data_IF_435091666167
#
_entry.id   IF_435091666167
#
_cell.length_a   1.000
_cell.length_b   1.000
_cell.length_c   1.000
_cell.angle_alpha   90.00
_cell.angle_beta   90.00
_cell.angle_gamma   90.00
#
_symmetry.space_group_name_H-M   'P 1'
#
loop_
_entity.id
_entity.type
_entity.pdbx_description
1 polymer ?
#
# COMPACT_ATOMS: atom_id res chain seq x y z
N UNK A 1 -16.72 -33.44 -37.34
CA UNK A 1 -17.20 -32.30 -37.02
C UNK A 1 -18.88 -32.54 -36.74
N UNK A 2 -19.58 -33.77 -36.78
CA UNK A 2 -21.08 -34.42 -35.82
C UNK A 2 -20.88 -34.83 -34.65
N UNK A 3 -19.58 -35.22 -34.58
CA UNK A 3 -19.17 -36.30 -32.84
C UNK A 3 -19.62 -34.93 -31.91
N UNK A 4 -19.36 -33.69 -32.13
CA UNK A 4 -19.33 -33.06 -31.02
C UNK A 4 -21.13 -32.39 -30.79
N UNK A 5 -21.50 -32.37 -31.59
CA UNK A 5 -23.20 -31.96 -32.06
C UNK A 5 -23.21 -33.21 -31.26
N UNK A 6 -23.12 -34.44 -31.77
CA UNK A 6 -23.76 -35.64 -30.92
C UNK A 6 -23.66 -36.06 -29.43
N UNK A 7 -22.54 -35.58 -28.83
CA UNK A 7 -21.82 -35.84 -27.68
C UNK A 7 -23.13 -34.64 -26.99
N UNK A 8 -23.31 -33.32 -27.20
CA UNK A 8 -24.57 -32.27 -26.95
C UNK A 8 -25.26 -32.65 -26.57
N UNK A 9 -26.19 -33.09 -27.93
CA UNK A 9 -27.35 -33.65 -27.71
C UNK A 9 -27.71 -35.01 -26.65
N UNK A 10 -26.65 -35.79 -26.79
CA UNK A 10 -26.59 -36.91 -25.85
C UNK A 10 -26.57 -36.42 -24.42
N UNK A 11 -25.47 -35.32 -23.75
CA UNK A 11 -25.60 -34.99 -22.33
C UNK A 11 -26.55 -34.27 -21.78
N UNK A 12 -27.36 -33.33 -22.76
CA UNK A 12 -28.57 -32.94 -22.92
C UNK A 12 -30.11 -33.69 -22.38
N UNK A 13 -29.93 -34.70 -23.11
CA UNK A 13 -31.05 -35.76 -22.33
C UNK A 13 -30.40 -37.01 -21.31
N UNK A 14 -29.46 -36.83 -21.13
CA UNK A 14 -29.17 -37.44 -19.64
C UNK A 14 -28.52 -36.55 -18.68
N UNK A 15 -29.48 -36.30 -17.67
CA UNK A 15 -29.16 -35.01 -16.60
C UNK A 15 -28.55 -35.55 -15.66
N UNK A 16 -28.57 -36.87 -15.25
CA UNK A 16 -27.21 -37.37 -14.36
C UNK A 16 -25.59 -36.84 -14.88
N UNK A 17 -25.66 -37.08 -15.76
CA UNK A 17 -24.11 -36.84 -16.35
C UNK A 17 -23.79 -35.29 -16.61
N UNK A 18 -24.74 -34.61 -16.48
CA UNK A 18 -24.54 -33.24 -16.47
C UNK A 18 -24.37 -32.57 -14.99
N UNK A 19 -25.21 -33.01 -14.15
CA UNK A 19 -24.70 -32.91 -12.87
C UNK A 19 -23.44 -33.51 -11.77
N UNK A 20 -23.07 -34.64 -12.51
CA UNK A 20 -21.80 -35.06 -12.18
C UNK A 20 -20.61 -34.22 -12.99
N UNK A 21 -20.65 -33.46 -14.17
CA UNK A 21 -20.00 -32.44 -14.81
C UNK A 21 -19.75 -31.17 -13.95
N UNK A 22 -20.79 -30.72 -13.28
CA UNK A 22 -20.87 -29.11 -12.85
C UNK A 22 -20.24 -30.04 -11.21
N UNK A 23 -20.47 -31.23 -10.68
CA UNK A 23 -20.58 -31.28 -9.40
C UNK A 23 -18.95 -31.33 -9.46
N UNK A 24 -18.36 -32.07 -10.15
CA UNK A 24 -16.23 -31.97 -10.55
C UNK A 24 -15.98 -30.49 -11.05
N UNK A 25 -16.44 -29.79 -11.86
CA UNK A 25 -16.42 -28.45 -12.29
C UNK A 25 -16.27 -27.74 -10.88
N UNK A 26 -17.13 -27.66 -10.33
CA UNK A 26 -17.89 -26.85 -8.91
C UNK A 26 -16.38 -27.05 -7.77
N UNK A 27 -16.11 -28.42 -7.49
CA UNK A 27 -15.21 -29.23 -6.54
C UNK A 27 -13.06 -29.32 -7.24
N UNK A 28 -13.24 -29.06 -8.49
CA UNK A 28 -12.01 -27.95 -9.38
C UNK A 28 -12.22 -26.21 -8.84
N UNK A 29 -13.42 -25.64 -9.21
CA UNK A 29 -12.95 -24.34 -9.19
C UNK A 29 -13.02 -24.10 -7.37
N UNK A 30 -13.32 -24.73 -6.62
CA UNK A 30 -12.82 -24.39 -5.35
C UNK A 30 -11.85 -24.43 -4.74
N UNK A 31 -11.17 -25.49 -5.33
CA UNK A 31 -9.62 -26.17 -5.00
C UNK A 31 -8.83 -24.42 -5.60
N UNK A 32 -9.06 -24.24 -6.75
CA UNK A 32 -8.33 -23.32 -7.42
C UNK A 32 -8.44 -21.99 -7.00
N UNK A 33 -9.84 -21.57 -6.59
CA UNK A 33 -10.12 -20.44 -6.16
C UNK A 33 -9.28 -20.04 -4.97
N UNK A 34 -9.62 -21.27 -3.33
CA UNK A 34 -8.79 -21.48 -2.47
C UNK A 34 -7.62 -20.94 -2.62
N UNK A 35 -7.01 -21.55 -3.27
CA UNK A 35 -5.29 -21.67 -3.76
C UNK A 35 -4.77 -20.68 -4.07
N UNK A 36 -5.51 -19.60 -5.44
CA UNK A 36 -5.59 -18.70 -5.66
C UNK A 36 -5.75 -17.07 -5.11
N UNK A 37 -6.61 -17.74 -3.77
CA UNK A 37 -6.74 -16.08 -3.42
C UNK A 37 -5.90 -16.38 -2.18
N UNK A 38 -5.31 -17.81 -1.99
CA UNK A 38 -4.20 -17.60 -0.55
C UNK A 38 -3.10 -16.88 -1.02
N UNK A 39 -2.76 -17.51 -1.82
CA UNK A 39 -1.51 -16.93 -2.93
C UNK A 39 -0.89 -15.67 -3.25
N UNK A 40 -2.50 -15.00 -3.34
CA UNK A 40 -2.80 -13.74 -3.87
C UNK A 40 -2.82 -12.72 -2.46
N UNK A 41 -3.40 -12.92 -1.50
CA UNK A 41 -2.94 -12.41 -0.18
C UNK A 41 -1.81 -12.36 0.67
N UNK A 42 -1.26 -13.60 0.03
CA UNK A 42 0.34 -13.31 0.56
C UNK A 42 1.18 -12.32 0.43
N UNK A 43 0.84 -12.52 -1.40
CA UNK A 43 1.69 -11.19 -1.65
C UNK A 43 1.60 -10.00 -1.94
N UNK A 44 0.10 -9.55 -1.64
CA UNK A 44 -0.40 -8.97 -1.30
C UNK A 44 0.04 -8.18 0.36
N UNK A 45 -0.04 -8.49 1.02
CA UNK A 45 0.35 -8.85 2.61
C UNK A 45 1.62 -8.52 2.86
N UNK A 46 2.89 -9.17 1.98
CA UNK A 46 3.96 -8.94 1.63
C UNK A 46 4.55 -7.40 1.57
N UNK A 47 3.81 -6.99 0.20
CA UNK A 47 4.14 -5.75 -0.62
C UNK A 47 3.37 -4.63 0.04
N UNK A 48 2.33 -4.63 0.62
CA UNK A 48 1.75 -4.07 1.63
C UNK A 48 2.19 -4.06 3.21
N UNK A 49 3.15 -4.45 3.55
CA UNK A 49 4.10 -4.63 4.67
C UNK A 49 5.70 -3.62 4.20
N UNK A 50 6.07 -4.19 3.23
CA UNK A 50 7.08 -3.61 2.38
C UNK A 50 7.55 -2.57 1.80
N UNK A 51 5.99 -2.04 1.49
CA UNK A 51 6.08 -1.06 0.56
C UNK A 51 5.91 0.27 1.20
N UNK A 52 5.98 0.19 2.69
CA UNK A 52 5.50 1.35 3.65
C UNK A 52 6.70 1.66 4.58
N UNK A 53 7.75 0.58 4.68
CA UNK A 53 8.17 0.68 5.68
C UNK A 53 9.74 0.69 5.13
N UNK A 54 10.76 0.63 5.74
CA UNK A 54 12.06 0.73 4.68
C UNK A 54 12.92 -0.29 5.50
N UNK A 55 13.61 -0.95 4.54
CA UNK A 55 14.01 -2.39 4.85
C UNK A 55 15.00 -2.37 6.39
N UNK A 56 15.76 -1.45 6.54
CA UNK A 56 16.23 -1.25 7.58
C UNK A 56 15.90 0.34 8.52
N UNK A 57 15.47 0.34 9.27
CA UNK A 57 15.51 1.39 10.42
C UNK A 57 16.16 1.49 11.66
N UNK A 58 16.93 2.73 11.38
CA UNK A 58 17.61 3.04 13.04
C UNK A 58 17.13 4.12 13.40
N UNK A 59 16.61 3.49 15.01
CA UNK A 59 16.08 4.51 15.73
C UNK A 59 16.74 4.96 16.90
N UNK A 60 16.63 6.08 17.24
CA UNK A 60 17.02 6.67 18.97
C UNK A 60 16.13 6.75 19.84
N UNK A 61 16.08 5.69 20.71
CA UNK A 61 15.31 5.64 21.83
C UNK A 61 15.06 7.04 22.37
N UNK A 62 16.25 8.18 22.40
CA UNK A 62 16.77 8.84 23.51
C UNK A 62 15.40 9.71 23.12
N UNK A 63 14.80 10.52 24.12
CA UNK A 63 13.54 11.41 24.30
C UNK A 63 14.23 12.73 23.42
N UNK A 64 15.21 13.28 22.85
CA UNK A 64 15.53 14.38 22.34
C UNK A 64 15.57 13.57 20.28
N UNK A 65 15.19 12.82 20.32
CA UNK A 65 15.61 12.16 18.79
C UNK A 65 16.79 11.89 18.56
N UNK A 66 17.42 11.77 17.16
CA UNK A 66 18.68 11.49 17.16
C UNK A 66 19.56 12.56 16.76
N UNK A 67 20.58 13.38 17.61
CA UNK A 67 21.56 14.18 16.98
C UNK A 67 22.32 13.55 16.04
N UNK A 68 22.23 15.06 15.24
CA UNK A 68 23.19 14.51 13.45
C UNK A 68 23.14 13.78 12.87
N UNK A 69 21.69 13.92 12.47
CA UNK A 69 21.28 12.04 10.67
C UNK A 69 22.25 12.44 9.99
N UNK A 70 22.55 13.27 9.56
CA UNK A 70 23.56 13.48 8.56
C UNK A 70 24.77 12.62 8.85
N UNK A 71 25.41 13.38 9.72
CA UNK A 71 26.97 12.61 9.92
C UNK A 71 26.83 11.00 10.04
N UNK A 72 25.63 10.61 10.63
CA UNK A 72 25.53 9.04 10.71
C UNK A 72 25.10 8.39 9.37
N UNK A 73 24.27 9.21 8.42
CA UNK A 73 24.00 8.52 7.21
C UNK A 73 25.10 8.99 6.55
N UNK A 74 26.24 9.60 6.57
CA UNK A 74 27.93 9.31 6.27
C UNK A 74 28.39 8.36 6.78
N UNK A 75 28.54 8.20 7.86
CA UNK A 75 29.77 6.84 8.24
C UNK A 75 28.79 6.04 7.95
N UNK A 76 27.33 5.41 7.41
CA UNK A 76 27.06 4.17 7.48
C UNK A 76 27.39 4.41 5.61
N UNK A 77 27.46 5.43 5.11
CA UNK A 77 27.39 5.38 3.59
C UNK A 77 28.93 4.96 3.42
N UNK A 78 29.70 5.40 4.04
CA UNK A 78 31.44 5.14 3.82
C UNK A 78 31.65 3.74 4.32
N UNK A 79 30.77 2.96 4.89
CA UNK A 79 31.00 1.23 5.32
C UNK A 79 30.35 0.34 4.36
N UNK A 80 29.36 0.81 3.75
CA UNK A 80 28.54 -0.07 2.90
C UNK A 80 28.44 0.88 1.47
N UNK A 81 29.13 1.84 1.32
CA UNK A 81 29.29 2.14 -0.09
C UNK A 81 27.65 1.87 -1.51
N UNK A 82 28.26 1.73 -2.33
CA UNK A 82 26.95 1.35 -3.58
C UNK A 82 26.18 0.34 -3.22
N UNK A 83 26.16 -0.50 -2.04
CA UNK A 83 25.42 -1.29 -0.96
C UNK A 83 23.87 -0.52 -1.07
N UNK A 84 24.10 0.55 -0.75
CA UNK A 84 22.52 1.44 -0.24
C UNK A 84 21.93 2.00 -1.73
N UNK A 85 20.77 1.62 -1.79
CA UNK A 85 19.52 1.87 -2.55
C UNK A 85 19.43 3.66 -2.18
N UNK A 86 19.18 3.77 -0.66
CA UNK A 86 18.90 5.03 -0.74
C UNK A 86 18.95 5.29 1.14
N UNK A 87 18.88 6.48 1.17
CA UNK A 87 18.87 7.10 2.65
C UNK A 87 17.74 7.80 3.23
N UNK A 88 16.95 8.00 4.21
CA UNK A 88 16.27 8.84 4.41
C UNK A 88 15.92 9.26 5.58
N UNK A 89 16.11 10.57 6.70
CA UNK A 89 15.92 10.61 8.00
C UNK A 89 13.86 11.32 8.20
N UNK A 90 13.51 10.14 9.32
CA UNK A 90 12.55 10.75 9.66
C UNK A 90 11.99 11.17 11.15
N UNK A 91 11.14 11.50 11.45
CA UNK A 91 11.08 11.95 12.53
C UNK A 91 9.28 11.47 13.01
N UNK A 92 8.92 10.36 14.06
CA UNK A 92 8.06 10.15 14.30
C UNK A 92 7.47 10.22 15.67
N UNK A 93 6.65 11.42 16.01
CA UNK A 93 6.00 12.01 17.31
C UNK A 93 4.67 12.03 17.58
N UNK A 94 3.85 10.97 18.70
CA UNK A 94 2.90 11.37 19.05
C UNK A 94 2.34 12.53 19.10
N UNK A 95 1.00 13.20 18.64
CA UNK A 95 1.02 14.75 18.53
C UNK A 95 -0.65 14.43 18.83
N UNK A 96 -0.97 15.74 19.15
CA UNK A 96 -2.85 15.83 19.14
C UNK A 96 -3.02 17.18 18.95
N UNK A 97 -3.83 16.81 17.34
CA UNK A 97 -4.69 18.00 16.20
C UNK A 97 -6.01 17.98 17.52
N UNK A 98 -5.63 19.78 17.46
CA UNK A 98 -6.99 20.60 17.15
C UNK A 98 -7.70 20.87 16.43
N UNK A 99 -8.89 20.75 16.06
CA UNK A 99 -10.08 21.00 14.73
C UNK A 99 -10.62 21.87 15.71
N UNK A 100 -11.04 22.99 14.97
CA UNK A 100 -12.06 23.77 15.43
C UNK A 100 -13.17 23.68 14.61
N UNK A 101 -14.11 23.28 15.11
CA UNK A 101 -15.55 23.19 13.93
C UNK A 101 -16.48 23.51 15.08
N UNK A 102 -17.66 24.21 14.13
CA UNK A 102 -18.84 24.98 14.79
C UNK A 102 -18.80 25.11 16.04
N UNK A 103 -17.71 26.30 16.72
CA UNK A 103 -17.38 26.73 17.59
C UNK A 103 -16.91 25.74 19.07
N UNK A 104 -16.71 24.54 18.70
CA UNK A 104 -16.68 23.49 19.32
C UNK A 104 -14.93 22.65 19.18
N UNK A 105 -13.62 22.59 19.91
CA UNK A 105 -12.54 22.21 19.61
C UNK A 105 -12.66 20.62 19.65
N UNK A 106 -12.37 19.76 19.06
CA UNK A 106 -12.41 18.64 18.43
C UNK A 106 -11.13 17.80 18.61
N UNK A 107 -10.45 17.19 19.87
CA UNK A 107 -9.10 17.00 19.92
C UNK A 107 -8.96 15.47 19.47
N UNK A 108 -8.16 15.12 18.68
CA UNK A 108 -7.41 13.56 17.92
C UNK A 108 -6.08 13.62 18.56
N UNK A 109 -6.02 12.28 18.52
CA UNK A 109 -4.53 11.69 18.71
C UNK A 109 -3.85 11.82 17.29
N UNK A 110 -3.33 11.76 16.81
CA UNK A 110 -2.37 11.72 15.30
C UNK A 110 -0.90 11.31 15.52
N UNK A 111 -0.16 10.32 15.15
CA UNK A 111 1.03 10.42 14.73
C UNK A 111 1.16 11.28 13.73
N UNK A 112 2.49 12.28 14.35
CA UNK A 112 3.08 13.17 13.28
C UNK A 112 4.15 12.55 12.91
N UNK A 113 4.44 12.61 11.55
CA UNK A 113 5.86 12.09 11.07
C UNK A 113 6.29 13.26 9.91
N UNK A 114 7.69 13.68 10.77
CA UNK A 114 8.22 14.61 9.56
C UNK A 114 9.14 14.24 8.73
N UNK A 115 9.26 13.67 7.75
CA UNK A 115 9.89 13.07 6.08
C UNK A 115 10.63 14.45 5.50
N UNK A 116 11.78 13.66 4.75
CA UNK A 116 12.62 14.27 3.51
C UNK A 116 11.21 14.25 2.38
N UNK A 117 11.06 15.06 1.73
CA UNK A 117 10.46 15.15 0.32
C UNK A 117 11.31 14.49 -0.67
N UNK A 118 12.08 14.80 -0.97
CA UNK A 118 13.07 14.67 -1.83
C UNK A 118 13.70 12.82 -1.96
N UNK A 119 13.89 12.48 -0.90
CA UNK A 119 14.78 11.42 -0.06
C UNK A 119 13.47 10.30 0.35
N UNK A 120 12.49 10.35 1.01
CA UNK A 120 11.90 9.46 1.56
C UNK A 120 10.82 8.51 0.51
N UNK A 121 10.36 8.91 -0.48
CA UNK A 121 10.30 7.61 -1.55
C UNK A 121 11.20 7.24 -2.36
N UNK A 122 12.56 7.29 -2.12
CA UNK A 122 13.40 6.51 -2.51
C UNK A 122 13.75 5.51 -1.39
N UNK A 123 13.27 5.34 -0.35
CA UNK A 123 13.68 4.27 0.65
C UNK A 123 12.14 3.75 0.87
N UNK A 124 10.79 4.62 0.65
CA UNK A 124 9.19 3.78 0.78
C UNK A 124 8.24 4.31 -0.43
N UNK A 125 7.38 3.15 -0.94
CA UNK A 125 6.93 3.58 -1.77
C UNK A 125 5.82 4.76 -1.55
N UNK A 126 5.78 5.34 -0.42
CA UNK A 126 5.39 6.43 0.09
C UNK A 126 4.69 7.36 -0.72
N UNK A 127 5.01 7.84 -1.87
CA UNK A 127 4.60 8.61 -2.76
C UNK A 127 3.48 8.28 -3.86
N UNK A 128 3.29 6.60 -4.03
CA UNK A 128 2.46 5.64 -4.68
C UNK A 128 1.38 6.08 -4.26
N UNK A 129 0.95 5.94 -3.00
CA UNK A 129 -0.10 6.09 -1.93
C UNK A 129 -1.16 7.55 -2.17
N UNK A 130 -0.03 8.85 -2.38
CA UNK A 130 -0.78 9.84 -2.10
C UNK A 130 -1.75 10.25 -2.88
N UNK A 131 -2.69 10.78 -2.62
CA UNK A 131 -3.92 11.12 -3.42
C UNK A 131 -3.87 12.39 -4.25
N UNK A 132 -3.09 13.00 -4.14
CA UNK A 132 -2.85 14.21 -5.50
C UNK A 132 -2.18 13.39 -6.80
N UNK A 133 -2.41 13.21 -7.71
CA UNK A 133 -1.72 12.68 -9.18
C UNK A 133 -0.39 13.31 -9.12
N UNK A 134 -0.34 14.70 -8.95
CA UNK A 134 1.33 15.45 -9.12
C UNK A 134 2.34 14.84 -7.62
N UNK A 135 1.29 14.65 -6.32
CA UNK A 135 1.71 14.44 -5.19
C UNK A 135 2.54 12.80 -5.59
N UNK A 136 2.52 12.21 -6.12
CA UNK A 136 2.58 10.83 -6.58
C UNK A 136 4.00 11.20 -7.39
N UNK A 137 4.21 11.85 -7.96
CA UNK A 137 5.08 12.05 -8.92
C UNK A 137 6.76 12.82 -8.32
N UNK A 138 6.31 13.68 -7.39
CA UNK A 138 6.98 14.31 -6.07
C UNK A 138 6.38 14.62 -4.82
N UNK A 139 6.93 14.27 -4.19
CA UNK A 139 5.92 14.23 -2.84
C UNK A 139 6.79 15.81 -2.45
N UNK A 140 5.35 16.43 -2.24
CA UNK A 140 4.65 17.96 -1.89
C UNK A 140 3.84 17.88 -0.70
N UNK A 141 4.04 19.24 0.53
CA UNK A 141 3.21 19.21 1.38
C UNK A 141 2.52 20.55 1.25
N UNK A 142 2.58 21.33 0.22
CA UNK A 142 1.46 22.30 -0.28
C UNK A 142 0.26 21.93 -0.42
N UNK A 143 -0.52 22.39 -0.18
CA UNK A 143 -1.66 22.51 -0.75
C UNK A 143 -2.28 22.93 -2.33
N UNK A 144 -2.40 21.84 -3.25
CA UNK A 144 -2.31 22.19 -4.46
C UNK A 144 -3.93 22.86 -4.83
N UNK A 145 -3.52 23.52 -5.70
CA UNK A 145 -5.16 24.48 -6.24
C UNK A 145 -6.02 22.83 -6.79
N UNK A 146 -7.28 23.21 -6.18
CA UNK A 146 -7.81 21.36 -6.31
C UNK A 146 -7.98 20.80 -5.57
N UNK A 147 -7.46 20.92 -4.49
CA UNK A 147 -7.23 19.72 -3.29
C UNK A 147 -6.97 18.61 -3.23
N UNK A 148 -7.22 17.77 -1.73
CA UNK A 148 -6.42 16.78 -1.94
C UNK A 148 -6.43 15.80 -2.73
N UNK A 149 -7.90 15.27 -3.93
CA UNK A 149 -8.13 14.75 -4.70
C UNK A 149 -8.82 15.00 -5.75
N UNK A 150 -8.84 15.65 -6.86
CA UNK A 150 -8.93 16.39 -7.92
C UNK A 150 -10.14 15.48 -7.97
N UNK A 151 -10.29 13.69 -8.70
CA UNK A 151 -10.60 13.00 -9.24
C UNK A 151 -12.17 12.36 -7.67
N UNK A 152 -11.98 12.32 -6.73
CA UNK A 152 -12.84 12.52 -5.86
C UNK A 152 -13.75 13.45 -5.18
N UNK A 153 -15.09 13.55 -6.26
CA UNK A 153 -15.95 14.69 -5.81
C UNK A 153 -16.64 14.63 -4.42
N UNK A 154 -16.12 13.94 -3.43
CA UNK A 154 -16.76 13.73 -2.20
C UNK A 154 -15.44 14.58 -0.80
N UNK A 155 -14.76 14.64 -1.66
CA UNK A 155 -13.59 15.20 -0.66
C UNK A 155 -13.86 16.87 -1.04
N UNK A 156 -13.87 16.91 0.49
CA UNK A 156 -14.11 18.66 0.80
C UNK A 156 -12.81 19.88 -0.11
N UNK A 157 -13.55 20.38 -0.66
CA UNK A 157 -13.06 21.61 -1.48
C UNK A 157 -11.73 22.55 -0.90
N UNK A 158 -10.88 22.88 -0.91
CA UNK A 158 -9.96 23.87 0.01
C UNK A 158 -10.27 24.51 -0.78
#
# INVERSE_FOLDING_TARGET
MYRWLLCFRYLRTRYIALASIISVTLGVATLIVVNSVMAGFSAEMHERLHGLASDILIECHTSGGMPDPDAHIAEIEQVCGDEIAGTSASVHVPAMLGIEFNDQLITRHVSFVGLDAQTYDKVSHFGRYLLHPDNRTQVSFDLRQGGYAPERGQFPHS
#
